data_IF_981841807672
#
_entry.id   IF_981841807672
#
_cell.length_a   1.000
_cell.length_b   1.000
_cell.length_c   1.000
_cell.angle_alpha   90.00
_cell.angle_beta   90.00
_cell.angle_gamma   90.00
#
_symmetry.space_group_name_H-M   'P 1'
#
loop_
_entity.id
_entity.type
_entity.pdbx_description
1 polymer ?
#
# COMPACT_ATOMS: atom_id res chain seq x y z
N UNK A 1 -4.96 -23.22 -0.36
CA UNK A 1 -5.61 -22.73 0.71
C UNK A 1 -6.85 -22.74 0.17
N UNK A 2 -7.84 -22.02 1.25
CA UNK A 2 -9.16 -22.13 1.25
C UNK A 2 -9.79 -20.76 0.56
N UNK A 3 -10.23 -21.12 -1.03
CA UNK A 3 -10.82 -19.78 -1.38
C UNK A 3 -11.50 -18.51 -0.68
N UNK A 4 -12.64 -19.15 0.27
CA UNK A 4 -13.79 -18.07 1.02
C UNK A 4 -12.78 -18.49 2.63
N UNK A 5 -11.71 -17.93 2.91
CA UNK A 5 -11.05 -18.05 4.10
C UNK A 5 -11.18 -16.09 4.51
N UNK A 6 -10.89 -15.74 5.35
CA UNK A 6 -10.77 -14.85 5.92
C UNK A 6 -9.86 -14.25 6.75
N UNK A 7 -9.01 -15.59 6.96
CA UNK A 7 -7.63 -15.15 7.88
C UNK A 7 -6.86 -14.52 6.92
N UNK A 8 -6.08 -14.28 8.02
CA UNK A 8 -4.62 -13.86 7.67
C UNK A 8 -3.56 -13.97 8.19
N UNK A 9 -3.57 -15.11 8.73
CA UNK A 9 -2.24 -16.11 9.41
C UNK A 9 -1.71 -16.90 8.10
N UNK A 10 -0.56 -16.92 8.64
CA UNK A 10 0.70 -17.89 7.31
C UNK A 10 1.00 -18.89 8.26
N UNK A 11 0.88 -20.12 7.98
CA UNK A 11 1.67 -21.35 8.53
C UNK A 11 3.47 -21.16 8.79
N UNK A 12 4.06 -21.64 9.65
CA UNK A 12 6.08 -21.40 9.98
C UNK A 12 6.86 -21.51 8.51
N UNK A 13 5.74 -22.80 7.69
CA UNK A 13 6.33 -23.16 6.56
C UNK A 13 6.29 -22.02 5.40
N UNK A 14 5.04 -21.43 5.14
CA UNK A 14 4.86 -20.58 4.38
C UNK A 14 5.66 -19.20 4.61
N UNK A 15 5.68 -18.76 6.08
CA UNK A 15 6.56 -17.77 6.63
C UNK A 15 8.33 -17.94 6.95
N UNK A 16 8.61 -18.90 6.60
CA UNK A 16 10.36 -19.76 6.60
C UNK A 16 10.73 -19.07 4.93
N UNK A 17 9.67 -19.56 3.91
CA UNK A 17 9.67 -19.40 3.05
C UNK A 17 9.44 -18.37 2.62
N UNK A 18 8.52 -17.79 3.03
CA UNK A 18 8.85 -16.26 2.05
C UNK A 18 10.45 -15.60 2.89
N UNK A 19 10.82 -15.51 4.04
CA UNK A 19 11.72 -15.34 4.71
C UNK A 19 13.27 -15.52 3.25
N UNK A 20 13.35 -16.83 3.18
CA UNK A 20 14.75 -17.41 2.47
C UNK A 20 14.04 -16.49 0.77
N UNK A 21 12.86 -16.66 0.49
CA UNK A 21 12.37 -15.94 -1.19
C UNK A 21 13.35 -14.51 -1.20
N UNK A 22 13.00 -13.80 0.26
CA UNK A 22 13.23 -12.27 0.39
C UNK A 22 14.38 -12.20 0.02
N UNK A 23 15.44 -13.31 1.28
CA UNK A 23 16.71 -12.88 1.52
C UNK A 23 17.75 -13.34 0.00
N UNK A 24 17.12 -14.13 -0.42
CA UNK A 24 17.46 -14.63 -1.81
C UNK A 24 17.73 -13.65 -2.86
N UNK A 25 16.48 -13.07 -3.01
CA UNK A 25 16.11 -11.98 -4.17
C UNK A 25 16.62 -10.51 -3.74
N UNK A 26 16.53 -9.83 -2.66
CA UNK A 26 16.72 -8.59 -2.13
C UNK A 26 17.54 -8.28 -1.49
N UNK A 27 18.03 -10.06 -0.69
CA UNK A 27 19.28 -9.51 0.58
C UNK A 27 18.52 -9.19 1.85
N UNK A 28 18.88 -9.70 3.13
CA UNK A 28 18.49 -10.05 4.25
C UNK A 28 18.07 -8.39 4.78
N UNK A 29 18.44 -7.25 4.22
CA UNK A 29 17.81 -6.30 5.15
C UNK A 29 16.39 -5.78 4.69
N UNK A 30 15.96 -6.70 3.78
CA UNK A 30 14.43 -6.60 3.38
C UNK A 30 13.11 -7.78 4.08
N UNK A 31 13.96 -8.57 4.93
CA UNK A 31 13.23 -9.65 5.81
C UNK A 31 12.91 -8.95 6.99
N UNK A 32 11.34 -9.15 6.90
CA UNK A 32 10.36 -8.56 8.57
C UNK A 32 9.32 -9.59 8.76
N UNK A 33 9.71 -10.62 9.12
CA UNK A 33 8.54 -11.52 9.30
C UNK A 33 7.76 -11.19 10.31
N UNK A 34 6.43 -11.40 9.77
CA UNK A 34 5.24 -10.72 10.90
C UNK A 34 4.13 -11.89 10.74
N UNK A 35 3.10 -11.97 12.42
CA UNK A 35 2.24 -12.19 12.81
C UNK A 35 1.06 -11.58 12.51
N UNK A 36 -0.14 -11.72 11.59
CA UNK A 36 -0.73 -10.91 11.57
C UNK A 36 -2.58 -11.60 13.02
N UNK A 37 -2.69 -10.82 13.17
CA UNK A 37 -4.08 -11.27 14.23
C UNK A 37 -5.04 -10.79 13.01
N UNK A 38 -6.29 -12.03 13.31
CA UNK A 38 -7.45 -11.42 12.46
C UNK A 38 -8.48 -11.21 13.52
N UNK A 39 -9.13 -9.60 12.94
CA UNK A 39 -9.68 -8.56 13.75
C UNK A 39 -11.35 -9.25 13.78
N UNK A 40 -11.34 -10.06 12.60
CA UNK A 40 -12.90 -10.17 12.35
C UNK A 40 -13.69 -11.70 13.55
N UNK A 41 -14.55 -10.95 14.46
CA UNK A 41 -15.52 -12.06 15.21
C UNK A 41 -15.81 -13.41 14.14
N UNK A 42 -15.75 -14.41 14.69
CA UNK A 42 -15.78 -15.65 14.36
C UNK A 42 -15.18 -15.80 12.98
N UNK A 43 -13.82 -15.62 12.32
CA UNK A 43 -13.22 -15.95 11.54
C UNK A 43 -12.41 -17.66 12.18
N UNK A 44 -12.55 -17.94 10.94
CA UNK A 44 -12.16 -19.40 11.18
C UNK A 44 -10.56 -19.40 10.95
N UNK A 45 -9.68 -19.32 12.23
CA UNK A 45 -8.77 -19.12 12.65
C UNK A 45 -7.87 -20.62 12.20
N UNK A 46 -8.79 -21.89 11.83
CA UNK A 46 -8.15 -23.35 11.26
C UNK A 46 -7.64 -22.77 10.23
N UNK A 47 -8.01 -21.90 9.25
CA UNK A 47 -7.65 -21.64 7.95
C UNK A 47 -6.26 -21.00 7.64
N UNK A 48 -5.42 -20.47 6.85
CA UNK A 48 -4.41 -20.34 6.29
C UNK A 48 -4.92 -18.79 5.30
N UNK A 49 -4.04 -17.82 5.53
CA UNK A 49 -4.59 -16.90 4.29
C UNK A 49 -4.09 -17.47 3.27
N UNK A 50 -4.50 -16.45 1.92
CA UNK A 50 -4.74 -17.03 0.39
C UNK A 50 -3.04 -16.52 0.19
N UNK A 51 -2.19 -17.60 -0.17
CA UNK A 51 -1.08 -17.32 -0.23
C UNK A 51 -0.24 -18.90 -1.89
N UNK A 52 0.76 -18.04 -2.22
CA UNK A 52 0.97 -19.47 -3.03
C UNK A 52 1.91 -20.44 -2.10
N UNK A 53 1.82 -21.87 -3.29
CA UNK A 53 2.34 -23.09 -2.83
C UNK A 53 3.61 -23.16 -2.39
N UNK A 54 4.72 -22.21 -3.40
CA UNK A 54 6.12 -22.28 -3.25
C UNK A 54 6.45 -20.82 -3.10
N UNK A 55 6.82 -19.77 -2.51
CA UNK A 55 7.10 -18.57 -2.13
C UNK A 55 8.57 -18.41 -3.49
N UNK A 56 9.25 -19.10 -3.78
CA UNK A 56 10.37 -19.62 -5.14
C UNK A 56 9.63 -19.00 -6.26
N UNK A 57 8.03 -19.22 -6.07
CA UNK A 57 7.84 -19.55 -7.70
C UNK A 57 7.11 -18.29 -8.24
N UNK A 58 7.92 -16.81 -8.26
CA UNK A 58 7.39 -15.88 -9.08
C UNK A 58 6.14 -15.56 -10.32
N UNK A 59 6.40 -16.72 -10.88
CA UNK A 59 5.22 -16.69 -12.01
C UNK A 59 4.99 -18.32 -11.89
N UNK A 60 3.80 -18.56 -13.09
CA UNK A 60 3.21 -19.71 -12.72
C UNK A 60 2.83 -19.85 -14.63
N UNK A 61 3.09 -21.18 -15.27
CA UNK A 61 2.35 -21.44 -16.44
C UNK A 61 0.60 -21.18 -16.41
N UNK A 62 0.11 -20.38 -17.30
CA UNK A 62 -1.42 -20.20 -17.57
C UNK A 62 -1.99 -19.24 -18.18
N UNK A 63 -2.87 -19.53 -18.33
CA UNK A 63 -3.65 -17.90 -18.72
C UNK A 63 -3.44 -16.60 -18.21
N UNK A 64 -3.63 -15.57 -19.19
CA UNK A 64 -3.24 -14.15 -18.67
C UNK A 64 -3.77 -13.96 -17.62
N UNK A 65 -5.08 -14.06 -16.67
CA UNK A 65 -5.73 -14.07 -16.05
C UNK A 65 -5.31 -14.50 -14.79
N UNK A 66 -4.93 -15.64 -15.14
CA UNK A 66 -4.27 -16.55 -13.78
C UNK A 66 -2.94 -16.00 -13.63
N UNK A 67 -2.02 -15.86 -13.81
CA UNK A 67 -0.91 -15.38 -14.14
C UNK A 67 -0.96 -13.72 -13.50
N UNK A 68 -1.93 -13.18 -13.96
CA UNK A 68 -2.45 -11.68 -12.99
C UNK A 68 -2.81 -11.61 -11.39
N UNK A 69 -3.47 -12.72 -11.34
CA UNK A 69 -4.11 -12.73 -10.17
C UNK A 69 -3.04 -13.82 -9.18
N UNK A 70 -2.00 -14.70 -9.81
CA UNK A 70 -1.38 -14.88 -9.33
C UNK A 70 0.22 -14.05 -8.78
N UNK A 71 0.41 -13.09 -9.84
CA UNK A 71 1.48 -12.51 -9.10
C UNK A 71 0.70 -11.21 -8.03
N UNK A 72 -0.42 -10.77 -8.23
CA UNK A 72 -0.89 -9.84 -7.34
C UNK A 72 -0.88 -10.82 -5.48
N UNK A 73 -1.25 -12.45 -5.55
CA UNK A 73 -1.11 -13.09 -4.42
C UNK A 73 -0.04 -13.38 -4.21
N UNK A 74 1.16 -13.23 -4.80
CA UNK A 74 2.32 -13.77 -4.77
C UNK A 74 3.10 -12.05 -4.04
N UNK A 75 3.01 -11.24 -4.53
CA UNK A 75 3.57 -9.85 -4.70
C UNK A 75 2.88 -9.74 -2.89
N UNK A 76 1.91 -9.26 -3.35
CA UNK A 76 0.89 -9.45 -1.72
C UNK A 76 1.63 -9.99 -0.11
N UNK A 77 1.90 -11.77 -0.31
CA UNK A 77 2.24 -12.52 0.54
C UNK A 77 3.65 -12.27 0.63
N UNK A 78 4.89 -12.01 0.10
CA UNK A 78 6.01 -11.71 0.22
C UNK A 78 6.09 -9.87 0.52
N UNK A 79 5.17 -9.38 0.14
CA UNK A 79 5.61 -8.11 0.80
C UNK A 79 4.95 -7.96 2.34
N UNK A 80 3.97 -8.15 1.91
CA UNK A 80 3.52 -8.72 4.55
C UNK A 80 4.42 -9.25 5.22
N UNK A 81 5.84 -9.76 4.24
CA UNK A 81 6.82 -10.69 4.85
C UNK A 81 7.91 -9.61 4.90
N UNK A 82 7.92 -8.21 4.17
CA UNK A 82 9.50 -7.40 4.17
C UNK A 82 9.19 -6.76 5.42
N UNK A 83 10.37 -5.91 5.18
CA UNK A 83 10.24 -4.72 6.03
C UNK A 83 9.73 -3.47 5.89
N UNK A 84 9.49 -2.74 6.46
CA UNK A 84 8.42 -1.20 5.99
C UNK A 84 9.52 -0.68 5.04
N UNK A 85 8.59 0.38 4.60
CA UNK A 85 9.40 1.54 3.49
C UNK A 85 9.73 2.35 4.75
N UNK A 86 10.95 3.19 4.91
CA UNK A 86 11.50 4.02 5.10
C UNK A 86 10.92 5.62 4.27
N UNK A 87 10.13 6.47 4.28
CA UNK A 87 10.02 7.59 3.86
C UNK A 87 10.09 9.00 4.56
N UNK A 88 11.08 9.83 4.22
CA UNK A 88 11.20 11.15 4.71
C UNK A 88 10.32 12.25 3.92
N UNK A 89 9.17 12.92 4.68
CA UNK A 89 7.97 13.68 4.43
C UNK A 89 8.66 15.28 4.91
N UNK A 90 9.30 15.91 3.82
CA UNK A 90 9.25 17.06 3.85
C UNK A 90 8.40 18.28 4.13
N UNK A 91 7.40 18.89 4.96
CA UNK A 91 6.89 20.23 4.65
C UNK A 91 7.63 21.40 4.85
N UNK A 92 7.29 22.23 3.83
CA UNK A 92 7.74 23.76 3.74
C UNK A 92 6.55 24.38 4.29
N UNK A 93 6.88 25.45 4.97
CA UNK A 93 5.45 26.73 5.09
C UNK A 93 6.63 27.70 4.71
N UNK A 94 5.65 28.49 3.72
CA UNK A 94 6.40 29.88 2.97
C UNK A 94 5.74 30.63 3.34
N UNK A 95 6.21 31.67 4.40
CA UNK A 95 5.52 33.39 4.89
C UNK A 95 5.64 34.16 3.51
N UNK A 96 4.81 35.18 3.45
CA UNK A 96 4.35 36.18 2.51
C UNK A 96 5.06 37.48 3.10
N UNK A 97 6.01 38.37 2.41
CA UNK A 97 6.65 39.89 3.03
C UNK A 97 5.50 40.36 2.84
N UNK A 98 4.12 40.87 2.31
CA UNK A 98 3.11 41.87 2.90
C UNK A 98 2.17 40.91 3.19
N UNK A 99 1.91 40.24 3.93
CA UNK A 99 1.14 40.06 4.47
C UNK A 99 1.13 38.43 5.87
N UNK A 100 -0.34 37.73 6.16
CA UNK A 100 -0.49 36.80 6.82
C UNK A 100 -0.38 35.43 6.33
N UNK A 101 -0.40 35.41 5.31
CA UNK A 101 -1.07 34.34 4.19
C UNK A 101 0.23 33.14 4.33
N UNK A 102 0.33 32.01 3.98
CA UNK A 102 1.84 31.00 3.72
C UNK A 102 0.76 30.10 2.57
N UNK A 103 1.69 29.83 2.40
CA UNK A 103 1.78 28.43 0.98
C UNK A 103 2.55 27.10 2.23
N UNK A 104 1.75 26.51 1.44
CA UNK A 104 2.50 24.77 2.20
C UNK A 104 2.58 24.26 0.73
N UNK A 105 4.33 23.76 0.98
CA UNK A 105 4.31 22.98 -0.16
C UNK A 105 5.04 21.32 0.74
N UNK A 106 4.66 20.63 0.42
CA UNK A 106 4.94 18.89 0.87
C UNK A 106 5.97 18.01 -0.63
N UNK A 107 6.86 17.48 0.02
CA UNK A 107 7.71 16.88 -0.42
C UNK A 107 7.92 15.39 -0.34
N UNK A 108 8.14 14.14 -0.65
CA UNK A 108 8.61 12.88 0.55
C UNK A 108 9.66 12.51 -0.46
N UNK A 109 10.69 11.80 0.08
CA UNK A 109 11.57 11.12 -0.46
C UNK A 109 11.65 9.17 0.06
N UNK A 110 12.01 8.14 -0.50
CA UNK A 110 12.09 7.14 -0.18
C UNK A 110 13.69 6.99 0.13
N UNK A 111 13.57 7.05 1.86
CA UNK A 111 15.14 6.35 1.85
C UNK A 111 15.58 5.03 1.70
N UNK A 112 14.20 4.25 2.49
CA UNK A 112 14.32 2.66 1.97
C UNK A 112 13.03 2.30 1.56
N UNK A 113 12.88 1.71 0.29
CA UNK A 113 11.93 1.06 -0.52
C UNK A 113 11.31 -0.36 0.29
N UNK A 114 11.85 -0.80 1.19
CA UNK A 114 11.31 -1.91 1.61
C UNK A 114 9.96 -2.62 0.82
N UNK A 115 8.87 -2.95 1.26
CA UNK A 115 8.01 -3.90 0.50
C UNK A 115 7.24 -3.08 -0.56
N UNK A 116 7.50 -1.62 -0.63
CA UNK A 116 7.35 -0.95 -1.69
C UNK A 116 7.88 -1.44 -2.89
N UNK A 117 8.91 -2.22 -2.92
CA UNK A 117 9.87 -2.68 -4.47
C UNK A 117 9.17 -3.43 -5.02
N UNK A 118 8.70 -4.47 -4.12
CA UNK A 118 7.80 -5.59 -4.72
C UNK A 118 5.81 -5.05 -4.86
N UNK A 119 5.40 -4.22 -3.75
CA UNK A 119 4.18 -4.29 -3.96
C UNK A 119 3.95 -2.76 -3.61
N UNK A 120 2.99 -1.66 -4.92
CA UNK A 120 2.72 -1.08 -4.48
C UNK A 120 0.79 -0.92 -4.57
N UNK A 121 0.12 -0.51 -3.42
CA UNK A 121 -1.28 -0.49 -3.48
C UNK A 121 -1.83 0.62 -4.46
N UNK A 122 -3.01 -0.27 -5.60
CA UNK A 122 -3.52 0.80 -6.45
C UNK A 122 -4.96 1.04 -5.40
N UNK A 123 -5.21 2.52 -5.65
CA UNK A 123 -6.50 2.92 -5.21
C UNK A 123 -7.39 2.55 -6.51
N UNK A 124 -8.82 2.23 -5.82
CA UNK A 124 -9.66 2.24 -6.78
C UNK A 124 -10.48 3.34 -6.68
N UNK A 125 -10.29 4.40 -6.20
CA UNK A 125 -10.53 5.38 -6.53
C UNK A 125 -9.82 7.00 -7.55
N UNK A 126 -10.07 6.65 -8.67
CA UNK A 126 -10.41 7.83 -10.00
C UNK A 126 -9.62 9.20 -9.67
N UNK A 127 -9.84 9.31 -8.06
CA UNK A 127 -10.05 11.16 -7.65
C UNK A 127 -8.48 10.98 -6.43
N UNK A 128 -7.77 9.88 -6.45
CA UNK A 128 -6.33 10.14 -6.11
C UNK A 128 -5.58 10.08 -6.96
N UNK A 129 -5.64 11.26 -7.51
CA UNK A 129 -4.68 11.59 -8.50
C UNK A 129 -2.79 11.29 -7.92
N UNK A 130 -2.81 10.08 -8.32
CA UNK A 130 -1.14 9.84 -7.69
C UNK A 130 -0.57 11.47 -7.27
N UNK A 131 -0.29 11.49 -6.36
CA UNK A 131 0.18 12.60 -5.98
C UNK A 131 1.61 11.90 -6.09
N UNK A 132 1.97 12.83 -7.73
CA UNK A 132 3.76 12.55 -7.76
C UNK A 132 4.56 13.10 -7.34
N UNK A 133 5.41 12.39 -6.23
CA UNK A 133 6.08 12.96 -5.29
C UNK A 133 7.19 13.34 -5.39
N UNK A 134 6.31 14.81 -5.24
CA UNK A 134 7.32 16.08 -5.52
C UNK A 134 8.53 15.97 -4.62
N UNK A 135 9.62 15.45 -5.27
CA UNK A 135 10.91 15.71 -4.73
C UNK A 135 10.87 17.47 -4.42
N UNK A 136 11.10 18.62 -3.07
CA UNK A 136 11.42 19.55 -2.91
C UNK A 136 12.73 19.67 -3.24
N UNK A 137 13.03 20.58 -3.19
CA UNK A 137 14.97 21.42 -3.30
C UNK A 137 15.26 20.69 -2.54
N UNK A 138 16.62 20.88 -2.09
CA UNK A 138 17.12 21.13 -0.18
C UNK A 138 16.72 23.02 0.13
N UNK A 139 15.58 22.67 1.11
CA UNK A 139 15.64 24.19 1.78
C UNK A 139 16.45 23.78 2.99
N UNK A 140 16.41 25.55 3.34
CA UNK A 140 16.69 25.38 4.67
C UNK A 140 15.88 26.77 5.61
N UNK A 141 15.67 26.54 6.77
CA UNK A 141 15.17 27.49 7.45
C UNK A 141 15.24 28.78 7.08
N UNK A 142 14.21 29.38 6.77
CA UNK A 142 14.74 31.17 6.88
C UNK A 142 15.51 31.55 5.48
N UNK A 143 15.24 30.59 4.53
CA UNK A 143 15.98 30.88 3.21
C UNK A 143 14.71 31.59 2.49
N UNK A 144 15.35 32.61 1.48
CA UNK A 144 14.15 33.53 0.69
C UNK A 144 14.23 32.92 -1.02
N UNK A 145 13.00 33.06 -0.84
CA UNK A 145 12.89 32.59 -1.99
C UNK A 145 11.78 33.24 -3.30
N UNK A 146 12.84 33.09 -4.48
CA UNK A 146 12.51 34.38 -5.47
C UNK A 146 11.08 33.61 -6.08
N UNK A 147 10.17 34.62 -6.01
CA UNK A 147 8.53 33.97 -6.66
C UNK A 147 8.70 34.67 -8.17
N UNK A 148 8.46 33.09 -8.92
CA UNK A 148 8.24 33.40 -10.73
C UNK A 148 7.04 33.21 -11.40
N UNK A 149 6.00 33.03 -9.93
CA UNK A 149 4.10 33.54 -10.36
C UNK A 149 3.54 33.06 -9.49
N UNK A 150 1.94 33.04 -9.17
CA UNK A 150 1.04 32.98 -9.03
C UNK A 150 0.12 32.16 -9.49
N UNK A 151 -0.52 31.18 -9.78
CA UNK A 151 -1.48 30.40 -10.33
C UNK A 151 -2.51 30.24 -9.55
N UNK A 152 -4.00 30.98 -9.45
CA UNK A 152 -5.26 30.99 -8.70
C UNK A 152 -6.33 29.63 -9.90
N UNK A 153 -6.27 28.47 -9.06
CA UNK A 153 -7.21 27.80 -9.92
C UNK A 153 -8.23 27.22 -9.18
N UNK A 154 -9.74 27.48 -9.84
CA UNK A 154 -10.70 27.46 -9.25
C UNK A 154 -11.34 25.91 -8.93
N UNK A 155 -11.30 25.57 -7.97
CA UNK A 155 -12.17 24.74 -7.79
C UNK A 155 -13.07 24.08 -7.49
N UNK A 156 -13.65 22.93 -7.02
CA UNK A 156 -15.09 22.70 -7.29
C UNK A 156 -15.07 21.33 -5.76
N UNK A 157 -16.03 21.69 -4.72
CA UNK A 157 -16.00 19.85 -3.73
C UNK A 157 -16.52 19.26 -5.03
N UNK A 158 -16.57 17.99 -4.81
CA UNK A 158 -16.76 16.66 -5.82
C UNK A 158 -17.69 15.87 -4.69
N UNK A 159 -18.93 15.08 -5.29
CA UNK A 159 -19.70 14.44 -4.17
C UNK A 159 -18.77 13.60 -3.94
N UNK A 160 -19.18 12.86 -2.88
CA UNK A 160 -18.43 11.27 -2.72
C UNK A 160 -18.20 10.39 -3.90
N UNK A 161 -17.22 9.60 -4.36
CA UNK A 161 -17.73 8.47 -5.27
C UNK A 161 -18.51 6.97 -4.82
N UNK A 162 -19.32 6.69 -5.82
CA UNK A 162 -19.81 5.47 -5.88
C UNK A 162 -19.09 4.24 -5.28
N UNK A 163 -19.63 3.08 -4.76
CA UNK A 163 -19.14 2.23 -4.32
C UNK A 163 -18.89 1.99 -5.07
N UNK A 164 -17.26 1.14 -5.69
CA UNK A 164 -17.06 0.06 -6.34
C UNK A 164 -17.07 -1.16 -5.65
N UNK A 165 -17.33 -2.56 -6.20
CA UNK A 165 -17.89 -3.91 -5.42
C UNK A 165 -16.72 -4.03 -4.73
N UNK A 166 -15.34 -3.95 -4.88
CA UNK A 166 -14.02 -3.70 -3.23
C UNK A 166 -14.65 -2.45 -2.80
N UNK A 167 -14.33 -1.63 -2.57
CA UNK A 167 -14.98 -0.71 -1.85
C UNK A 167 -16.27 -0.86 -0.82
N UNK A 168 -17.41 -1.53 -1.74
CA UNK A 168 -18.43 -2.15 -0.92
C UNK A 168 -18.55 -3.05 0.12
N UNK A 169 -17.31 -4.25 -0.48
CA UNK A 169 -16.95 -5.44 0.30
C UNK A 169 -16.04 -4.92 1.56
N UNK A 170 -15.10 -3.76 1.23
CA UNK A 170 -14.65 -3.48 2.11
C UNK A 170 -15.33 -2.64 3.51
N UNK A 171 -16.12 -1.91 2.74
CA UNK A 171 -17.53 -1.33 3.79
C UNK A 171 -18.06 -2.07 4.59
N UNK A 172 -18.54 -3.32 4.08
CA UNK A 172 -19.55 -3.93 4.60
C UNK A 172 -18.70 -4.79 5.80
N UNK A 173 -17.30 -5.19 5.52
CA UNK A 173 -16.87 -5.79 6.39
C UNK A 173 -16.10 -4.79 7.57
N UNK A 174 -16.22 -3.60 7.39
CA UNK A 174 -15.67 -2.53 8.79
C UNK A 174 -16.89 -2.53 9.35
N UNK A 175 -18.27 -2.38 8.61
CA UNK A 175 -19.95 -2.40 9.45
C UNK A 175 -19.86 -3.84 10.08
N UNK A 176 -18.91 -4.88 9.97
CA UNK A 176 -19.66 -6.22 10.55
C UNK A 176 -20.51 -6.95 9.70
N UNK A 177 -21.10 -6.61 8.74
CA UNK A 177 -22.14 -6.37 7.68
C UNK A 177 -22.05 -8.05 6.59
N UNK A 178 -22.40 -8.95 6.59
CA UNK A 178 -22.04 -10.29 5.92
C UNK A 178 -20.71 -10.97 6.54
N UNK A 179 -19.75 -11.79 5.52
CA UNK A 179 -18.92 -12.62 5.42
C UNK A 179 -18.26 -13.00 3.78
N UNK A 180 -17.06 -13.03 3.96
CA UNK A 180 -16.40 -13.24 2.60
C UNK A 180 -17.12 -14.16 1.76
N UNK A 181 -18.31 -15.22 2.27
CA UNK A 181 -19.05 -16.27 1.33
C UNK A 181 -20.36 -15.44 1.17
N UNK A 182 -20.67 -14.71 1.32
CA UNK A 182 -21.85 -13.71 0.98
C UNK A 182 -21.92 -12.73 0.44
N UNK A 183 -20.62 -12.28 0.01
CA UNK A 183 -20.40 -11.00 -0.48
C UNK A 183 -20.19 -11.58 -2.30
N UNK A 184 -20.49 -12.74 -2.40
CA UNK A 184 -20.22 -12.82 -4.07
C UNK A 184 -21.71 -13.34 -4.78
#
# INVERSE_FOLDING_TARGET
TYMRTDSVNLSEYATEGSKVAIAQMMGDQYVHPRHFATKTKGAQEAHEAIRPTYMENQTIEGSAQERKLYDLVWKRTIASQMADAELEKTTATIGISNGNDKFTATGEVIKFDGFLRVYKESYDDDNEQEDESHLLPPLKKGQMLEHQGIVATERFTQRPSRYTEASLVRKLEELGIGRPSTYA
#
